data_IF_943389981634
#
_entry.id   IF_943389981634
#
_cell.length_a   1.000
_cell.length_b   1.000
_cell.length_c   1.000
_cell.angle_alpha   90.00
_cell.angle_beta   90.00
_cell.angle_gamma   90.00
#
_symmetry.space_group_name_H-M   'P 1'
#
loop_
_entity.id
_entity.type
_entity.pdbx_description
1 polymer ?
#
# COMPACT_ATOMS: atom_id res chain seq x y z
N UNK A 1 14.39 20.38 -13.38
CA UNK A 1 14.98 19.08 -12.84
C UNK A 1 13.45 18.45 -11.60
N UNK A 2 13.57 17.50 -11.34
CA UNK A 2 12.17 17.16 -10.57
C UNK A 2 12.78 17.46 -9.33
N UNK A 3 11.80 18.54 -8.32
CA UNK A 3 12.09 18.23 -6.99
C UNK A 3 11.66 17.25 -5.73
N UNK A 4 10.14 16.45 -6.24
CA UNK A 4 9.94 16.01 -5.49
C UNK A 4 9.33 14.42 -6.08
N UNK A 5 10.06 13.50 -5.33
CA UNK A 5 9.84 11.80 -5.62
C UNK A 5 8.24 11.63 -4.86
N UNK A 6 7.49 10.82 -5.65
CA UNK A 6 6.27 10.55 -4.89
C UNK A 6 5.87 8.98 -5.36
N UNK A 7 5.89 8.16 -4.08
CA UNK A 7 5.43 7.02 -4.33
C UNK A 7 4.04 6.63 -3.96
N UNK A 8 3.32 5.73 -4.80
CA UNK A 8 1.62 5.73 -4.67
C UNK A 8 1.98 3.92 -4.46
N UNK A 9 1.40 3.25 -3.04
CA UNK A 9 1.22 1.73 -2.46
C UNK A 9 0.09 1.70 -2.53
N UNK A 10 -0.57 0.50 -2.52
CA UNK A 10 -1.55 -0.30 -2.45
C UNK A 10 -1.38 -1.19 -1.55
N UNK A 11 -1.92 -1.03 -0.37
CA UNK A 11 -2.45 -2.02 0.58
C UNK A 11 -3.61 -3.45 0.39
N UNK A 12 -2.61 -4.68 0.15
CA UNK A 12 -3.73 -5.83 -0.02
C UNK A 12 -3.58 -6.44 1.04
N UNK A 13 -4.83 -5.77 2.14
CA UNK A 13 -5.13 -6.64 3.65
C UNK A 13 -5.35 -8.37 3.69
N UNK A 14 -5.65 -8.79 2.77
CA UNK A 14 -5.70 -10.49 2.52
C UNK A 14 -7.18 -10.21 3.33
N UNK A 15 -8.72 -9.91 2.67
CA UNK A 15 -9.81 -10.02 3.33
C UNK A 15 -10.75 -10.15 2.38
N UNK A 16 -10.73 -9.32 1.50
CA UNK A 16 -11.75 -9.45 -0.45
C UNK A 16 -10.57 -9.19 -1.15
N UNK A 17 -11.71 -9.33 -2.16
CA UNK A 17 -10.87 -8.43 -4.16
C UNK A 17 -11.72 -7.49 -4.06
N UNK A 18 -12.76 -7.01 -3.16
CA UNK A 18 -13.66 -5.76 -3.35
C UNK A 18 -12.44 -4.31 -3.87
N UNK A 19 -12.74 -3.70 -4.89
CA UNK A 19 -12.54 -2.64 -4.88
C UNK A 19 -10.83 -2.69 -6.41
N UNK A 20 -10.90 -4.22 -6.59
CA UNK A 20 -9.46 -4.66 -7.31
C UNK A 20 -10.12 -3.87 -9.12
N UNK A 21 -11.40 -3.58 -9.40
CA UNK A 21 -12.00 -3.29 -10.70
C UNK A 21 -11.94 -1.80 -10.75
N UNK A 22 -12.44 -1.08 -9.34
CA UNK A 22 -12.50 0.75 -9.46
C UNK A 22 -11.22 0.52 -9.38
N UNK A 23 -9.70 0.20 -8.48
CA UNK A 23 -8.40 0.42 -8.96
C UNK A 23 -7.64 0.35 -10.42
N UNK A 24 -8.43 -0.78 -11.11
CA UNK A 24 -8.09 -0.80 -12.35
C UNK A 24 -8.08 -0.07 -12.94
N UNK A 25 -9.77 0.49 -12.80
CA UNK A 25 -10.47 1.80 -13.33
C UNK A 25 -10.22 3.12 -13.03
N UNK A 26 -9.54 3.18 -12.02
CA UNK A 26 -8.87 4.35 -11.50
C UNK A 26 -7.58 4.73 -11.98
N UNK A 27 -6.76 3.95 -12.14
CA UNK A 27 -5.55 3.79 -12.71
C UNK A 27 -5.62 4.30 -14.12
N UNK A 28 -6.55 3.59 -14.68
CA UNK A 28 -7.04 3.64 -16.28
C UNK A 28 -7.33 4.92 -16.62
N UNK A 29 -7.76 5.64 -16.01
CA UNK A 29 -8.57 7.07 -15.95
C UNK A 29 -7.52 8.32 -15.43
N UNK A 30 -7.23 8.19 -14.74
CA UNK A 30 -6.40 9.13 -13.16
C UNK A 30 -4.50 8.84 -13.59
N UNK A 31 -4.20 7.61 -13.60
CA UNK A 31 -2.71 7.33 -13.25
C UNK A 31 -2.36 6.64 -14.29
N UNK A 32 -2.57 6.96 -15.79
CA UNK A 32 -1.91 6.26 -16.68
C UNK A 32 -0.48 6.10 -16.77
N UNK A 33 -0.08 5.02 -16.82
CA UNK A 33 1.54 4.82 -16.72
C UNK A 33 2.16 5.20 -15.34
N UNK A 34 1.56 5.72 -14.16
CA UNK A 34 1.81 6.20 -13.19
C UNK A 34 2.59 4.75 -12.41
N UNK A 35 3.55 4.12 -11.63
CA UNK A 35 4.23 3.18 -11.08
C UNK A 35 3.47 3.10 -9.86
N UNK A 36 3.13 1.69 -9.18
CA UNK A 36 2.22 1.61 -7.88
C UNK A 36 3.43 0.62 -7.05
N UNK A 37 3.40 0.48 -6.05
CA UNK A 37 4.30 -0.33 -5.11
C UNK A 37 3.01 -1.35 -4.34
N UNK A 38 2.79 -2.37 -4.93
CA UNK A 38 1.35 -3.21 -4.17
C UNK A 38 2.00 -3.81 -3.30
N UNK A 39 1.34 -3.54 -1.99
CA UNK A 39 2.01 -4.57 -0.59
C UNK A 39 1.30 -5.97 -0.65
N UNK A 40 0.84 -7.23 -0.73
CA UNK A 40 0.36 -8.30 -0.91
C UNK A 40 0.22 -8.87 0.49
N UNK A 41 -0.44 -9.51 1.03
CA UNK A 41 -0.52 -10.18 1.65
C UNK A 41 -0.94 -11.67 1.21
N UNK A 42 -0.42 -12.90 1.71
CA UNK A 42 -0.49 -13.64 1.29
C UNK A 42 -1.70 -14.48 2.11
N UNK A 43 -2.81 -13.68 2.90
CA UNK A 43 -3.43 -14.71 3.18
C UNK A 43 -4.52 -14.95 2.64
N UNK A 44 -4.46 -14.15 1.04
CA UNK A 44 -5.98 -14.97 -0.03
C UNK A 44 -4.98 -16.70 -0.38
N UNK A 45 -4.07 -16.53 0.02
CA UNK A 45 -3.91 -17.96 -0.46
C UNK A 45 -3.55 -18.97 0.10
N UNK A 46 -3.63 -18.62 2.06
CA UNK A 46 -3.22 -19.07 2.95
C UNK A 46 -4.61 -19.94 3.29
N UNK A 47 -5.51 -19.80 2.98
CA UNK A 47 -7.07 -19.92 3.31
C UNK A 47 -6.92 -21.71 2.28
N UNK A 48 -7.00 -21.12 1.38
CA UNK A 48 -7.22 -22.28 0.33
C UNK A 48 -8.35 -22.01 -0.72
N UNK A 49 -9.13 -22.72 -1.22
CA UNK A 49 -9.70 -22.24 -2.80
C UNK A 49 -9.24 -22.39 -3.96
N UNK A 50 -9.91 -21.81 -4.66
CA UNK A 50 -9.44 -21.62 -6.46
C UNK A 50 -8.18 -20.42 -6.09
N UNK A 51 -6.74 -21.19 -6.54
CA UNK A 51 -5.73 -20.01 -6.05
C UNK A 51 -5.86 -19.74 -7.56
N UNK A 52 -6.36 -19.91 -8.73
CA UNK A 52 -6.38 -19.28 -10.01
C UNK A 52 -7.47 -18.38 -9.84
N UNK A 53 -8.35 -18.67 -9.63
CA UNK A 53 -9.59 -17.60 -9.31
C UNK A 53 -9.32 -16.61 -8.78
N UNK A 54 -8.23 -16.72 -7.30
CA UNK A 54 -7.75 -15.78 -6.82
C UNK A 54 -6.77 -14.78 -8.03
N UNK A 55 -6.21 -15.25 -8.18
CA UNK A 55 -5.13 -14.59 -9.31
C UNK A 55 -5.85 -14.16 -10.40
N UNK A 56 -6.39 -14.45 -11.04
CA UNK A 56 -7.53 -13.67 -12.29
C UNK A 56 -8.07 -12.53 -11.85
N UNK A 57 -8.47 -12.76 -10.36
CA UNK A 57 -9.29 -11.25 -9.81
C UNK A 57 -8.94 -10.67 -9.48
N UNK A 58 -7.11 -10.95 -9.20
CA UNK A 58 -5.91 -9.87 -8.75
C UNK A 58 -5.41 -8.94 -9.93
N UNK A 59 -5.38 -9.97 -10.94
CA UNK A 59 -4.37 -9.48 -12.07
C UNK A 59 -5.01 -8.01 -12.88
N UNK A 60 -6.34 -7.60 -12.55
CA UNK A 60 -6.36 -6.09 -13.68
C UNK A 60 -5.63 -4.92 -12.91
N UNK A 61 -5.36 -5.20 -11.74
CA UNK A 61 -5.32 -4.01 -10.89
C UNK A 61 -3.43 -3.86 -10.79
N UNK A 62 -2.75 -4.70 -10.95
CA UNK A 62 -1.42 -4.39 -11.52
C UNK A 62 -1.30 -4.44 -13.18
N UNK A 63 0.21 -3.56 -13.31
CA UNK A 63 1.05 -2.90 -14.80
C UNK A 63 2.43 -3.26 -14.85
N UNK A 64 2.64 -3.28 -16.00
CA UNK A 64 4.39 -3.66 -16.07
C UNK A 64 5.37 -2.68 -15.43
N UNK A 65 5.17 -1.53 -15.00
CA UNK A 65 6.10 -1.08 -14.28
C UNK A 65 5.78 -1.17 -12.76
N UNK A 66 4.60 -1.66 -12.15
CA UNK A 66 5.19 -1.95 -11.14
C UNK A 66 5.39 -2.49 -10.54
N UNK A 67 5.76 -2.46 -8.67
CA UNK A 67 5.90 -3.28 -7.77
C UNK A 67 5.93 -4.25 -6.78
N UNK A 68 5.87 -5.54 -6.52
CA UNK A 68 5.22 -6.22 -5.87
C UNK A 68 5.89 -6.41 -4.56
N UNK A 69 5.68 -5.90 -3.16
CA UNK A 69 6.02 -6.42 -2.16
C UNK A 69 5.52 -7.12 -0.84
N UNK A 70 6.27 -7.41 -0.23
CA UNK A 70 5.39 -8.24 0.73
C UNK A 70 4.35 -7.14 2.23
N UNK A 71 3.18 -7.69 2.05
CA UNK A 71 2.57 -7.08 3.39
C UNK A 71 2.39 -7.98 4.36
N UNK A 72 2.57 -8.18 5.80
CA UNK A 72 2.49 -9.26 6.29
C UNK A 72 1.86 -8.80 7.59
N UNK A 73 0.51 -9.06 7.65
CA UNK A 73 -0.81 -8.90 8.45
C UNK A 73 -0.29 -10.10 9.52
N UNK A 74 -0.94 -10.26 10.61
CA UNK A 74 -1.01 -11.02 11.66
C UNK A 74 -2.25 -12.36 11.68
N UNK A 75 -2.66 -12.32 10.49
CA UNK A 75 -3.77 -13.82 10.01
C UNK A 75 -3.04 -15.00 10.68
N UNK A 76 -4.43 -15.64 11.17
CA UNK A 76 -4.14 -16.85 11.81
C UNK A 76 -3.91 -17.75 10.97
N UNK A 77 -4.80 -17.50 9.72
CA UNK A 77 -4.42 -18.69 8.38
C UNK A 77 -2.80 -18.53 7.99
N UNK A 78 -2.14 -17.85 8.06
CA UNK A 78 -0.84 -17.99 8.02
C UNK A 78 0.38 -18.71 8.40
N UNK A 79 -0.42 -18.69 9.68
CA UNK A 79 0.59 -19.39 10.97
C UNK A 79 -0.14 -20.46 11.30
N UNK A 80 -1.08 -20.93 11.40
CA UNK A 80 -1.91 -21.87 12.41
C UNK A 80 -1.88 -22.01 13.36
N UNK A 81 -3.42 -21.03 14.36
CA UNK A 81 -3.39 -21.36 15.31
C UNK A 81 -2.76 -19.46 16.04
N UNK A 82 -3.84 -19.08 16.66
CA UNK A 82 -3.59 -17.44 17.72
C UNK A 82 -3.49 -17.95 18.85
N UNK A 83 -2.51 -18.58 19.21
CA UNK A 83 -2.73 -19.39 20.87
C UNK A 83 -1.85 -17.86 21.78
N UNK A 84 -2.30 -17.99 22.47
CA UNK A 84 -1.45 -16.85 23.46
C UNK A 84 -1.83 -15.34 23.68
N UNK A 85 -2.12 -14.48 22.41
CA UNK A 85 -2.07 -13.22 22.88
C UNK A 85 -3.08 -12.37 22.50
N UNK A 86 -3.32 -11.19 23.84
CA UNK A 86 -4.64 -10.78 23.91
C UNK A 86 -4.51 -9.25 23.76
N UNK A 87 -3.17 -9.12 22.55
CA UNK A 87 -3.31 -7.74 22.35
C UNK A 87 -3.66 -7.12 20.60
N UNK A 88 -4.76 -6.51 20.77
CA UNK A 88 -5.59 -5.55 19.76
C UNK A 88 -4.77 -4.20 19.21
N UNK A 89 -4.83 -3.69 18.62
CA UNK A 89 -4.73 -2.40 17.69
C UNK A 89 -6.06 -1.76 17.50
N UNK A 90 -7.26 -2.02 17.40
CA UNK A 90 -8.54 -1.63 17.35
C UNK A 90 -8.88 -2.32 18.93
N UNK A 91 -9.62 -1.04 19.23
CA UNK A 91 -10.76 -1.21 20.68
C UNK A 91 -11.71 -2.43 20.07
N UNK A 92 -11.98 -3.73 21.34
CA UNK A 92 -12.71 -4.81 21.14
C UNK A 92 -11.98 -5.92 20.82
N UNK A 93 -12.74 -7.11 20.52
CA UNK A 93 -12.36 -8.20 19.99
C UNK A 93 -12.08 -8.40 18.55
N UNK A 94 -10.67 -9.37 18.61
CA UNK A 94 -10.31 -9.61 17.13
C UNK A 94 -11.49 -10.54 16.52
N UNK A 95 -12.07 -9.78 15.44
CA UNK A 95 -13.48 -9.91 15.19
C UNK A 95 -12.58 -11.11 14.14
N UNK A 96 -13.73 -12.21 14.48
CA UNK A 96 -13.80 -13.26 13.36
C UNK A 96 -14.35 -13.27 11.76
N UNK A 97 -13.70 -13.14 11.29
CA UNK A 97 -13.92 -12.53 9.64
C UNK A 97 -14.75 -13.47 9.04
N UNK A 98 -15.84 -13.44 8.46
CA UNK A 98 -15.97 -14.60 7.20
C UNK A 98 -15.37 -14.05 5.51
N UNK A 99 -14.62 -14.22 5.20
CA UNK A 99 -13.99 -13.99 4.00
C UNK A 99 -14.64 -15.09 2.83
N UNK A 100 -15.31 -14.36 1.89
CA UNK A 100 -16.14 -14.87 0.91
C UNK A 100 -15.20 -13.90 -0.34
N UNK A 101 -15.42 -15.02 -1.52
CA UNK A 101 -15.33 -14.32 -2.68
C UNK A 101 -15.94 -15.19 -3.89
N UNK A 102 -16.43 -14.91 -4.74
CA UNK A 102 -16.87 -15.78 -5.77
C UNK A 102 -16.17 -17.25 -6.42
N UNK A 103 -16.37 -18.62 -6.34
CA UNK A 103 -15.27 -19.61 -6.46
C UNK A 103 -14.31 -20.01 -5.17
N UNK A 104 -14.82 -19.35 -4.05
CA UNK A 104 -13.70 -19.67 -2.81
C UNK A 104 -14.90 -19.91 -1.79
N UNK A 105 -15.03 -21.12 -1.32
CA UNK A 105 -15.53 -21.53 -0.10
C UNK A 105 -15.36 -20.31 0.95
N UNK A 106 -16.70 -19.88 1.45
CA UNK A 106 -16.52 -19.11 2.98
C UNK A 106 -15.84 -19.18 3.89
N UNK A 107 -14.14 -18.83 4.11
CA UNK A 107 -13.40 -18.93 5.18
C UNK A 107 -13.35 -18.41 6.53
N UNK A 108 -13.86 -19.00 7.48
CA UNK A 108 -13.36 -17.89 8.48
C UNK A 108 -12.09 -17.76 9.29
N UNK A 109 -11.74 -16.52 9.61
CA UNK A 109 -10.24 -15.82 9.86
C UNK A 109 -10.30 -15.12 10.82
N UNK A 110 -9.62 -15.10 11.28
CA UNK A 110 -9.03 -14.37 12.66
C UNK A 110 -7.29 -13.61 12.77
N UNK A 111 -7.30 -12.31 13.50
CA UNK A 111 -5.65 -11.87 13.17
C UNK A 111 -5.67 -10.49 13.00
N UNK A 112 -6.96 -10.42 12.34
CA UNK A 112 -6.82 -8.83 11.48
C UNK A 112 -6.30 -7.99 12.37
N UNK A 113 -7.10 -7.65 13.21
CA UNK A 113 -6.45 -6.41 14.57
C UNK A 113 -5.48 -6.72 15.77
N UNK A 114 -4.67 -7.85 15.18
CA UNK A 114 -3.67 -7.90 16.02
C UNK A 114 -2.17 -7.39 15.31
N UNK A 115 -1.40 -6.76 16.05
CA UNK A 115 -0.09 -6.24 15.45
C UNK A 115 0.67 -7.43 15.28
N UNK A 116 1.34 -7.85 14.13
CA UNK A 116 2.73 -8.56 13.65
C UNK A 116 4.12 -8.82 15.13
N UNK A 117 4.24 -7.22 15.38
CA UNK A 117 5.35 -6.77 16.43
C UNK A 117 4.79 -7.41 17.45
N UNK A 118 3.73 -7.91 18.23
CA UNK A 118 3.74 -8.29 19.09
C UNK A 118 4.02 -10.14 19.47
N UNK A 119 3.86 -10.59 17.86
CA UNK A 119 4.79 -11.90 18.16
C UNK A 119 6.38 -11.69 18.06
N UNK A 120 6.92 -12.70 18.62
CA UNK A 120 8.50 -13.12 18.98
C UNK A 120 9.08 -13.15 17.46
N UNK A 121 10.65 -12.54 16.98
CA UNK A 121 11.11 -12.74 15.91
C UNK A 121 10.92 -13.91 15.70
N UNK A 122 11.15 -15.58 16.18
CA UNK A 122 10.88 -16.77 15.25
C UNK A 122 9.49 -16.25 14.94
N UNK A 123 8.66 -16.17 15.67
CA UNK A 123 7.18 -15.87 14.79
C UNK A 123 7.27 -15.70 13.45
N UNK A 124 7.54 -13.74 14.08
CA UNK A 124 7.81 -12.94 13.06
C UNK A 124 8.68 -13.69 11.61
N UNK A 125 9.74 -14.01 11.63
CA UNK A 125 10.53 -14.74 10.57
C UNK A 125 9.43 -15.89 9.52
N UNK A 126 8.66 -16.88 10.92
CA UNK A 126 7.41 -18.20 9.76
C UNK A 126 6.72 -17.20 9.49
N UNK A 127 6.19 -16.01 9.86
CA UNK A 127 5.33 -15.64 8.54
C UNK A 127 5.52 -14.96 7.47
N UNK A 128 6.91 -14.47 7.48
CA UNK A 128 7.66 -13.16 6.04
C UNK A 128 7.82 -14.98 5.41
N UNK A 129 8.54 -16.50 5.92
CA UNK A 129 8.69 -17.01 4.94
C UNK A 129 7.87 -17.73 4.60
N UNK A 130 6.57 -18.37 5.31
CA UNK A 130 5.20 -18.46 4.91
C UNK A 130 4.65 -17.96 3.87
N UNK A 131 4.58 -16.58 3.79
CA UNK A 131 3.89 -15.76 2.84
C UNK A 131 4.51 -15.51 1.61
N UNK A 132 5.82 -16.11 1.76
CA UNK A 132 6.84 -15.64 0.08
C UNK A 132 6.65 -17.12 -0.46
N UNK A 133 6.08 -18.15 0.61
CA UNK A 133 5.63 -19.47 -0.33
C UNK A 133 4.65 -19.36 -0.79
N UNK A 134 3.77 -19.21 -0.28
CA UNK A 134 2.14 -18.92 -0.59
C UNK A 134 1.87 -18.08 -1.64
N UNK A 135 3.08 -16.59 -1.77
CA UNK A 135 2.23 -15.65 -3.07
C UNK A 135 3.35 -16.58 -4.48
N UNK A 136 3.92 -17.48 -4.38
CA UNK A 136 4.29 -18.21 -5.69
C UNK A 136 3.71 -17.62 -6.81
N UNK A 137 2.88 -18.56 -6.44
CA UNK A 137 1.75 -18.92 -7.77
C UNK A 137 1.38 -17.54 -8.75
N UNK A 138 0.98 -16.23 -7.60
CA UNK A 138 0.54 -14.47 -7.72
C UNK A 138 2.26 -14.08 -8.97
N UNK A 139 3.21 -14.73 -7.93
CA UNK A 139 4.36 -13.62 -8.64
C UNK A 139 5.06 -14.44 -9.96
N UNK A 140 5.00 -15.56 -9.92
CA UNK A 140 4.80 -16.62 -11.18
C UNK A 140 4.27 -15.46 -12.32
N UNK A 141 2.78 -15.37 -12.20
CA UNK A 141 1.99 -15.04 -13.11
C UNK A 141 2.07 -13.56 -13.39
N UNK A 142 2.47 -12.86 -12.46
CA UNK A 142 2.71 -11.28 -12.22
C UNK A 142 3.79 -11.17 -13.57
N UNK A 143 5.03 -11.87 -13.65
CA UNK A 143 6.13 -12.15 -14.45
C UNK A 143 5.76 -12.68 -15.93
N UNK A 144 5.29 -13.65 -15.75
CA UNK A 144 4.59 -14.00 -17.13
C UNK A 144 3.42 -13.81 -17.82
N UNK A 145 2.64 -13.00 -16.79
CA UNK A 145 1.58 -12.27 -17.73
C UNK A 145 1.15 -10.69 -18.06
N UNK A 146 1.95 -9.89 -16.37
CA UNK A 146 1.36 -8.74 -16.19
C UNK A 146 3.01 -7.91 -16.88
N UNK A 147 4.05 -9.16 -16.78
CA UNK A 147 5.71 -8.72 -17.22
C UNK A 147 6.39 -7.59 -16.69
N UNK A 148 5.68 -7.81 -14.81
CA UNK A 148 6.32 -7.24 -14.19
C UNK A 148 7.75 -7.67 -13.71
N UNK A 149 9.08 -6.58 -14.09
CA UNK A 149 10.47 -7.05 -14.13
C UNK A 149 10.53 -7.93 -12.99
N UNK A 150 11.83 -8.87 -12.64
CA UNK A 150 11.89 -9.68 -11.94
C UNK A 150 12.96 -9.00 -10.53
N UNK A 151 13.44 -7.86 -10.85
CA UNK A 151 14.08 -7.08 -10.07
C UNK A 151 13.14 -6.14 -8.93
N UNK A 152 11.58 -6.31 -9.58
CA UNK A 152 10.88 -5.50 -8.52
C UNK A 152 9.85 -6.37 -7.91
N UNK A 153 10.79 -8.00 -7.32
CA UNK A 153 9.21 -8.86 -6.81
C UNK A 153 10.48 -8.48 -5.86
N UNK A 154 9.42 -7.95 -4.30
CA UNK A 154 9.42 -8.87 -3.14
C UNK A 154 11.15 -8.29 -2.70
N UNK A 155 11.31 -7.23 -2.66
CA UNK A 155 11.97 -5.94 -2.65
C UNK A 155 11.98 -5.05 -1.26
N UNK A 156 11.00 -4.97 -1.19
CA UNK A 156 9.83 -4.67 0.10
C UNK A 156 9.22 -5.39 1.02
N UNK A 157 9.03 -5.21 2.18
CA UNK A 157 8.16 -5.18 2.79
C UNK A 157 7.61 -4.67 3.82
N UNK A 158 6.05 -4.75 4.35
CA UNK A 158 5.09 -3.88 5.35
C UNK A 158 4.91 -4.68 6.58
N UNK A 159 4.86 -4.22 7.57
CA UNK A 159 4.12 -4.41 8.67
C UNK A 159 2.80 -4.43 8.68
N UNK A 160 1.77 -5.11 8.88
CA UNK A 160 0.26 -5.01 8.63
C UNK A 160 0.14 -4.04 10.40
N UNK A 161 -0.44 -3.07 9.77
CA UNK A 161 -1.33 -2.13 10.20
C UNK A 161 -0.12 -1.04 10.47
N UNK A 162 1.41 -1.13 10.17
CA UNK A 162 2.15 0.05 10.02
C UNK A 162 3.34 -0.51 11.71
N UNK A 163 2.91 -1.75 12.13
CA UNK A 163 3.78 -1.98 13.38
C UNK A 163 4.73 -3.00 13.51
N UNK A 164 5.78 -2.35 12.99
CA UNK A 164 7.34 -2.29 12.31
C UNK A 164 8.42 -2.42 13.77
N UNK A 165 8.25 -3.00 14.66
CA UNK A 165 8.98 -2.84 16.14
C UNK A 165 10.55 -3.50 15.59
N UNK A 166 11.15 -3.26 16.44
CA UNK A 166 12.81 -3.42 15.87
C UNK A 166 12.93 -5.39 15.77
N UNK A 167 12.30 -5.98 16.25
CA UNK A 167 12.22 -7.60 16.30
C UNK A 167 11.78 -7.73 14.86
N UNK A 168 10.60 -6.88 14.16
CA UNK A 168 10.42 -6.76 12.19
C UNK A 168 11.22 -6.63 11.61
N UNK A 169 11.69 -5.88 12.20
CA UNK A 169 12.68 -5.02 11.20
C UNK A 169 14.06 -5.78 10.91
N UNK A 170 14.46 -6.30 12.24
CA UNK A 170 15.57 -6.84 12.24
C UNK A 170 15.64 -9.01 11.28
N UNK A 171 14.16 -9.15 11.47
CA UNK A 171 13.26 -10.38 10.81
C UNK A 171 13.28 -10.36 8.91
N UNK A 172 12.89 -8.86 8.86
CA UNK A 172 12.72 -8.62 7.53
C UNK A 172 14.43 -8.08 7.08
N UNK A 173 15.12 -8.06 7.58
CA UNK A 173 16.48 -7.84 7.08
C UNK A 173 17.19 -8.81 7.05
N UNK A 174 17.25 -9.82 8.18
CA UNK A 174 17.49 -11.46 7.76
C UNK A 174 16.82 -12.01 6.80
N UNK A 175 15.88 -11.72 6.36
CA UNK A 175 14.73 -12.34 5.21
C UNK A 175 15.74 -11.75 3.83
N UNK A 176 16.68 -10.96 3.77
CA UNK A 176 17.02 -10.15 2.45
C UNK A 176 16.48 -9.33 1.86
N UNK A 177 15.28 -8.53 2.90
CA UNK A 177 14.13 -7.15 2.20
C UNK A 177 15.63 -6.03 2.08
N UNK A 178 15.14 -5.73 1.47
CA UNK A 178 16.23 -4.22 0.96
C UNK A 178 15.59 -2.99 1.71
N UNK A 179 14.40 -2.92 1.90
CA UNK A 179 13.82 -2.16 2.59
C UNK A 179 11.94 -2.26 3.09
N UNK A 180 11.94 -1.20 4.52
CA UNK A 180 10.76 -1.32 4.97
C UNK A 180 10.17 -0.33 4.99
N UNK A 181 8.96 -0.35 4.64
CA UNK A 181 7.80 0.84 4.06
C UNK A 181 6.39 1.42 5.73
N UNK A 182 6.90 0.36 6.44
CA UNK A 182 5.85 0.51 7.27
C UNK A 182 5.88 2.06 8.74
N UNK A 183 6.51 2.63 8.89
CA UNK A 183 7.21 4.04 9.14
C UNK A 183 5.63 4.71 9.07
N UNK A 184 5.52 5.82 9.77
CA UNK A 184 3.95 6.69 9.96
C UNK A 184 4.39 7.69 10.64
N UNK A 185 3.79 8.94 10.05
CA UNK A 185 3.76 9.99 10.86
C UNK A 185 3.65 10.39 12.08
N UNK A 186 4.19 10.04 12.66
CA UNK A 186 3.94 10.17 14.80
C UNK A 186 3.34 11.63 14.93
N UNK A 187 3.64 12.73 14.58
CA UNK A 187 3.22 14.42 14.87
C UNK A 187 1.45 13.88 14.75
N UNK A 188 1.24 13.68 13.57
CA UNK A 188 0.21 13.41 12.68
C UNK A 188 -0.68 12.24 13.70
N UNK A 189 0.18 11.16 14.13
CA UNK A 189 -1.00 10.30 14.66
C UNK A 189 -1.25 10.85 16.11
N UNK A 190 -0.44 11.54 16.73
CA UNK A 190 -0.57 12.29 18.03
C UNK A 190 -1.52 13.15 18.04
N UNK A 191 -1.79 14.02 16.79
CA UNK A 191 -2.58 15.24 16.89
C UNK A 191 -4.02 14.50 16.88
N UNK A 192 -4.23 13.45 15.87
CA UNK A 192 -5.63 12.44 15.65
C UNK A 192 -5.94 12.28 16.92
N UNK A 193 -4.67 11.60 17.87
CA UNK A 193 -5.46 10.85 19.10
C UNK A 193 -6.25 12.58 20.19
N UNK A 194 -5.27 13.56 20.00
CA UNK A 194 -5.49 14.43 20.67
C UNK A 194 -7.03 15.66 20.24
N UNK A 195 -7.64 15.15 18.88
CA UNK A 195 -8.49 15.59 18.21
C UNK A 195 -9.99 14.26 18.67
N UNK A 196 -9.72 12.94 18.60
CA UNK A 196 -10.62 12.08 19.01
C UNK A 196 -11.10 12.49 20.42
N UNK A 197 -9.78 13.18 21.49
CA UNK A 197 -10.51 12.95 23.15
C UNK A 197 -11.27 13.95 23.17
N UNK A 198 -11.17 15.22 22.26
CA UNK A 198 -11.84 16.43 22.18
C UNK A 198 -13.27 16.10 21.62
N UNK A 199 -13.61 15.39 20.75
CA UNK A 199 -14.73 15.04 19.93
C UNK A 199 -14.86 13.02 20.09
N UNK A 200 -15.87 12.93 21.00
CA UNK A 200 -16.58 12.02 21.31
C UNK A 200 -17.18 11.30 20.22
N UNK A 201 -17.30 11.67 19.12
CA UNK A 201 -18.09 11.16 17.92
C UNK A 201 -16.89 10.65 16.56
N UNK A 202 -15.86 10.97 16.79
CA UNK A 202 -14.78 11.03 15.52
C UNK A 202 -14.46 9.41 15.64
N UNK A 203 -14.40 8.64 15.03
CA UNK A 203 -13.79 7.20 14.82
C UNK A 203 -12.68 6.50 15.95
N UNK A 204 -13.68 6.29 17.34
CA UNK A 204 -12.74 5.55 18.62
C UNK A 204 -12.32 4.73 17.92
N UNK A 205 -12.50 3.68 16.86
CA UNK A 205 -12.00 2.40 17.17
C UNK A 205 -10.59 2.38 16.32
N UNK A 206 -9.92 3.61 16.19
CA UNK A 206 -9.04 3.58 15.82
C UNK A 206 -7.72 4.38 16.20
N UNK A 207 -8.30 5.14 17.29
CA UNK A 207 -7.63 5.83 18.51
C UNK A 207 -6.25 4.94 19.20
N UNK A 208 -6.38 3.61 19.58
CA UNK A 208 -5.54 2.96 19.54
C UNK A 208 -4.54 2.40 18.64
N UNK A 209 -4.78 2.15 17.78
CA UNK A 209 -4.22 2.20 16.42
C UNK A 209 -2.72 3.29 16.23
N UNK A 210 -3.23 4.57 16.57
CA UNK A 210 -3.00 6.30 16.33
C UNK A 210 -2.24 6.13 17.79
N UNK A 211 -2.09 5.92 18.62
CA UNK A 211 -1.18 6.09 20.18
C UNK A 211 -0.83 5.21 19.91
N UNK A 212 -0.47 3.36 19.21
CA UNK A 212 0.83 2.94 18.79
C UNK A 212 1.28 3.57 18.07
N UNK A 213 1.13 3.77 17.10
CA UNK A 213 1.86 4.92 15.80
C UNK A 213 2.83 5.84 16.64
N UNK A 214 1.97 6.73 17.17
CA UNK A 214 2.44 8.13 17.95
C UNK A 214 4.06 7.71 18.83
N UNK A 215 3.49 6.26 19.43
CA UNK A 215 4.38 6.07 20.60
C UNK A 215 5.53 5.14 19.47
N UNK A 216 5.50 3.90 18.74
CA UNK A 216 6.25 3.34 18.12
C UNK A 216 6.71 4.63 17.33
N UNK A 217 6.33 5.07 16.10
CA UNK A 217 7.16 6.20 15.26
C UNK A 217 7.56 7.44 15.69
N UNK A 218 7.06 7.54 17.02
CA UNK A 218 7.94 8.82 17.94
C UNK A 218 8.78 8.85 18.22
N UNK A 219 9.65 10.23 19.42
CA UNK A 219 10.95 10.37 19.96
C UNK A 219 11.03 9.58 21.09
N UNK A 220 9.98 9.42 21.51
CA UNK A 220 10.28 8.38 22.66
C UNK A 220 10.60 6.86 22.68
N UNK A 221 11.38 6.52 23.75
CA UNK A 221 11.91 5.01 24.18
C UNK A 221 10.65 4.49 24.59
N UNK A 222 10.62 3.36 23.98
CA UNK A 222 9.66 2.38 24.39
C UNK A 222 9.67 0.81 25.29
N UNK A 223 9.63 0.79 26.18
CA UNK A 223 9.83 -0.56 27.24
C UNK A 223 9.11 -1.49 26.80
N UNK A 224 7.96 -1.55 25.90
CA UNK A 224 7.05 -2.68 24.99
C UNK A 224 8.11 -2.87 24.02
N UNK A 225 8.01 -4.50 24.33
CA UNK A 225 8.85 -4.92 22.95
C UNK A 225 8.40 -4.81 21.63
N UNK A 226 7.18 -5.10 21.62
CA UNK A 226 6.07 -4.84 20.12
C UNK A 226 6.01 -3.22 19.92
N UNK A 227 6.67 -2.44 20.50
CA UNK A 227 7.05 -0.72 19.92
C UNK A 227 7.88 -0.54 20.20
N UNK A 228 9.09 -1.35 20.36
CA UNK A 228 10.87 -1.02 20.46
C UNK A 228 10.27 -0.59 18.98
N UNK A 229 11.78 0.72 18.88
CA UNK A 229 11.85 1.83 18.11
C UNK A 229 13.03 2.04 17.64
N UNK A 230 14.41 1.20 18.05
CA UNK A 230 15.73 1.75 18.45
C UNK A 230 16.10 1.79 16.87
N UNK A 231 16.09 1.08 16.19
CA UNK A 231 16.20 1.23 15.04
C UNK A 231 15.84 2.36 13.95
N UNK A 232 14.51 2.81 14.27
CA UNK A 232 14.26 4.01 13.95
C UNK A 232 14.34 5.64 14.70
N UNK A 233 15.00 5.55 16.17
CA UNK A 233 15.61 6.63 17.00
C UNK A 233 16.81 6.70 16.07
N UNK A 234 17.10 5.85 16.33
CA UNK A 234 18.80 5.76 15.17
C UNK A 234 18.86 6.55 14.23
N UNK A 235 18.17 6.13 13.71
CA UNK A 235 17.80 6.66 11.84
C UNK A 235 17.60 8.19 11.76
N UNK A 236 16.62 8.74 12.76
CA UNK A 236 16.21 10.26 12.79
C UNK A 236 16.41 10.94 13.96
N UNK A 237 18.03 10.77 14.50
CA UNK A 237 18.65 11.14 15.80
C UNK A 237 17.51 11.09 16.73
N UNK A 238 16.49 10.49 16.75
CA UNK A 238 16.04 10.69 17.55
C UNK A 238 14.77 11.88 17.76
N UNK A 239 14.37 12.64 16.30
CA UNK A 239 13.33 13.50 16.22
C UNK A 239 11.92 12.11 16.06
N UNK A 240 12.36 11.26 15.68
CA UNK A 240 11.11 10.59 15.08
C UNK A 240 10.87 10.67 14.16
N UNK A 241 9.36 9.85 13.35
CA UNK A 241 9.25 9.80 12.11
C UNK A 241 7.96 11.24 12.25
N UNK A 242 8.24 11.83 11.00
CA UNK A 242 7.24 12.94 10.63
C UNK A 242 6.69 13.07 9.14
N UNK A 243 6.57 13.97 8.37
CA UNK A 243 5.90 14.38 6.68
C UNK A 243 7.55 14.79 6.14
N UNK A 244 8.06 15.24 6.99
CA UNK A 244 9.33 15.80 6.05
C UNK A 244 10.31 14.68 6.13
N UNK A 245 10.23 13.98 7.29
CA UNK A 245 11.72 12.50 7.48
C UNK A 245 11.96 11.68 5.89
N UNK A 246 13.08 11.89 5.55
CA UNK A 246 13.70 11.49 4.42
C UNK A 246 13.49 9.82 4.83
N UNK A 247 14.00 9.13 3.71
CA UNK A 247 14.22 7.59 4.24
C UNK A 247 16.04 7.24 4.63
N UNK A 248 15.75 6.77 5.50
CA UNK A 248 16.99 6.26 6.16
C UNK A 248 17.17 4.97 6.62
N UNK A 249 18.60 4.42 7.30
CA UNK A 249 18.72 3.16 7.95
C UNK A 249 17.66 2.68 8.85
N UNK A 250 17.53 1.24 9.32
CA UNK A 250 17.24 0.73 10.52
C UNK A 250 17.20 -0.28 10.91
N UNK A 251 17.44 -1.13 10.05
CA UNK A 251 18.05 -2.47 10.64
C UNK A 251 19.74 -3.06 9.76
N UNK A 252 20.77 -3.60 10.25
CA UNK A 252 21.76 -4.05 9.94
C UNK A 252 21.90 -5.84 10.65
N UNK A 253 21.93 -6.88 9.34
CA UNK A 253 22.02 -7.89 9.69
C UNK A 253 22.98 -8.27 8.69
N UNK A 254 24.55 -8.64 9.30
CA UNK A 254 25.72 -8.84 8.67
C UNK A 254 26.14 -7.43 8.05
N UNK A 255 26.31 -8.12 6.13
CA UNK A 255 26.50 -6.51 5.57
C UNK A 255 25.11 -6.21 5.12
N UNK A 256 24.13 -7.10 5.05
CA UNK A 256 22.70 -6.35 4.82
C UNK A 256 22.26 -5.26 5.87
N UNK A 257 21.24 -4.50 5.14
CA UNK A 257 21.22 -3.37 5.45
C UNK A 257 19.73 -2.93 5.07
N UNK A 258 19.21 -2.88 5.68
CA UNK A 258 17.27 -2.21 5.88
C UNK A 258 16.91 -0.77 5.51
N UNK A 259 16.50 -0.43 5.10
CA UNK A 259 16.15 1.05 4.55
C UNK A 259 14.65 0.89 4.52
N UNK A 260 14.96 2.08 5.59
CA UNK A 260 13.03 3.01 5.84
C UNK A 260 12.77 3.59 4.58
N UNK A 261 11.96 3.18 4.22
CA UNK A 261 10.81 4.30 3.41
C UNK A 261 9.25 4.81 3.76
N UNK A 262 9.48 5.87 4.69
CA UNK A 262 8.34 6.37 5.55
C UNK A 262 7.21 6.39 4.53
N UNK A 263 5.94 5.93 5.02
CA UNK A 263 4.87 6.34 4.76
C UNK A 263 4.08 7.65 5.35
N UNK A 264 5.33 8.93 4.75
CA UNK A 264 5.41 10.45 5.45
C UNK A 264 3.88 11.03 5.21
N UNK A 265 3.63 10.66 3.88
CA UNK A 265 2.00 11.08 3.02
C UNK A 265 0.26 10.65 3.88
N UNK A 266 1.35 8.94 4.63
CA UNK A 266 0.04 8.29 5.17
C UNK A 266 -0.58 7.02 4.50
N UNK A 267 -1.80 6.74 5.02
CA UNK A 267 -2.71 5.52 4.42
C UNK A 267 -4.10 6.36 4.62
N UNK A 268 -4.79 6.44 3.12
CA UNK A 268 -6.04 6.99 3.11
C UNK A 268 -6.73 5.77 2.47
N UNK A 269 -7.92 5.76 3.59
CA UNK A 269 -7.67 6.09 5.14
C UNK A 269 -6.82 6.05 6.33
N UNK A 270 -6.93 6.01 7.20
CA UNK A 270 -6.92 7.31 8.03
C UNK A 270 -6.73 8.51 7.44
N UNK A 271 -5.82 8.69 6.54
CA UNK A 271 -5.23 10.18 6.27
C UNK A 271 -6.63 11.00 5.18
N UNK A 272 -7.03 12.19 5.12
CA UNK A 272 -7.34 12.58 4.35
C UNK A 272 -6.60 13.20 3.18
N UNK A 273 -6.84 12.99 1.72
CA UNK A 273 -6.41 13.45 0.50
C UNK A 273 -6.33 14.85 0.45
N UNK A 274 -6.65 16.26 0.94
CA UNK A 274 -6.08 17.29 1.46
C UNK A 274 -5.31 17.58 2.04
N UNK A 275 -4.54 16.61 2.94
CA UNK A 275 -3.42 16.90 3.89
C UNK A 275 -2.33 16.43 3.14
N UNK A 276 -2.25 15.09 2.11
CA UNK A 276 -1.42 15.03 1.06
C UNK A 276 -1.01 16.00 0.46
N UNK A 277 -1.82 16.57 -0.52
CA UNK A 277 -1.86 17.95 -0.75
C UNK A 277 -1.23 19.16 -0.23
N UNK A 278 -1.34 19.42 0.58
CA UNK A 278 -0.59 20.11 1.68
C UNK A 278 0.56 19.61 1.97
N UNK A 279 0.94 18.49 2.15
CA UNK A 279 2.60 18.31 2.65
C UNK A 279 2.99 18.03 1.14
N UNK A 280 2.12 18.04 -0.08
CA UNK A 280 3.23 18.40 -1.73
C UNK A 280 3.20 19.65 -1.46
N UNK A 281 2.75 20.66 -1.43
CA UNK A 281 2.77 21.70 -1.24
C UNK A 281 3.89 22.44 -1.00
N UNK A 282 4.22 22.20 0.27
CA UNK A 282 5.08 22.52 1.61
C UNK A 282 6.31 21.82 0.77
N UNK A 283 6.60 20.23 0.05
CA UNK A 283 7.52 19.72 -0.22
C UNK A 283 8.02 20.95 -2.09
N UNK A 284 7.00 20.96 -2.55
CA UNK A 284 7.56 21.93 -4.08
C UNK A 284 7.63 22.84 -3.43
N UNK A 285 7.92 23.89 -2.47
CA UNK A 285 8.00 25.19 -1.59
C UNK A 285 9.31 25.15 -1.26
N UNK A 286 10.00 24.00 -1.40
CA UNK A 286 11.30 23.85 -0.78
C UNK A 286 12.83 24.24 -1.15
N UNK A 287 13.65 24.31 -0.50
CA UNK A 287 15.00 24.97 -1.78
C UNK A 287 15.11 24.26 -2.53
N UNK A 288 15.78 24.72 -4.01
CA UNK A 288 15.91 23.46 -5.42
C UNK A 288 16.59 22.72 -5.03
N UNK A 289 16.76 21.35 -5.00
CA UNK A 289 18.12 20.71 -5.32
C UNK A 289 18.09 19.87 -4.13
N UNK A 290 17.22 19.87 -3.02
CA UNK A 290 17.40 18.65 -1.88
C UNK A 290 16.29 18.10 -2.43
N UNK A 291 16.11 16.42 -2.40
CA UNK A 291 15.71 15.35 -2.92
C UNK A 291 14.59 15.53 -1.61
N UNK A 292 13.02 15.36 -2.08
CA UNK A 292 11.97 15.03 -1.16
C UNK A 292 11.42 14.07 -1.57
N UNK A 293 11.40 13.46 -0.75
CA UNK A 293 10.57 12.02 -1.27
C UNK A 293 9.04 12.08 -0.44
N UNK A 294 7.80 11.96 -1.05
CA UNK A 294 6.42 11.62 -0.16
C UNK A 294 5.78 10.14 -0.61
N UNK A 295 5.53 9.32 0.34
CA UNK A 295 5.10 8.56 0.03
C UNK A 295 3.49 8.00 0.88
N UNK A 296 2.76 7.48 -0.06
CA UNK A 296 1.20 7.66 0.16
C UNK A 296 0.66 6.44 -0.36
N UNK A 297 0.21 5.43 0.75
CA UNK A 297 -0.70 4.36 0.05
C UNK A 297 -2.00 4.26 0.43
N UNK A 298 -2.91 3.63 -0.33
CA UNK A 298 -4.14 3.20 -0.01
C UNK A 298 -4.26 1.77 0.29
N UNK A 299 -5.37 1.52 0.58
CA UNK A 299 -6.40 -0.17 0.44
C UNK A 299 -6.74 -0.29 -1.00
N UNK A 300 -6.93 -1.58 -1.34
CA UNK A 300 -7.30 -1.74 -2.18
C UNK A 300 -9.23 -2.02 -2.24
N UNK A 301 -9.78 -1.85 -1.22
CA UNK A 301 -11.10 -1.78 -0.78
C UNK A 301 -11.58 -0.17 -0.79
N UNK A 302 -10.73 0.68 -0.44
CA UNK A 302 -10.98 1.98 -0.82
C UNK A 302 -10.13 2.93 -1.76
N UNK A 303 -10.10 2.00 -3.12
CA UNK A 303 -9.13 2.93 -3.97
C UNK A 303 -10.18 3.41 -4.60
N UNK A 304 -11.58 3.16 -4.71
CA UNK A 304 -12.43 3.91 -4.78
C UNK A 304 -12.80 5.54 -4.06
N UNK A 305 -12.90 6.89 -4.89
CA UNK A 305 -13.27 7.97 -4.13
C UNK A 305 -12.21 7.97 -3.47
N UNK A 306 -10.74 7.82 -2.85
CA UNK A 306 -9.69 8.15 -1.91
C UNK A 306 -8.64 8.55 -3.44
N UNK A 307 -8.53 7.79 -4.73
CA UNK A 307 -7.74 8.34 -5.77
C UNK A 307 -8.15 8.99 -6.13
N UNK A 308 -9.58 9.27 -6.62
CA UNK A 308 -10.00 10.66 -7.11
C UNK A 308 -9.89 11.57 -6.32
N UNK A 309 -10.31 11.56 -5.27
CA UNK A 309 -9.54 12.69 -4.45
C UNK A 309 -8.08 13.36 -4.52
N UNK A 310 -7.00 11.92 -4.24
CA UNK A 310 -6.15 12.31 -4.14
C UNK A 310 -5.46 12.84 -5.48
N UNK A 311 -5.95 12.38 -6.41
CA UNK A 311 -5.41 13.03 -7.73
C UNK A 311 -6.20 14.14 -8.38
N UNK A 312 -7.83 14.78 -7.73
CA UNK A 312 -8.09 15.93 -7.89
C UNK A 312 -6.94 17.02 -7.81
N UNK A 313 -6.07 16.86 -6.32
CA UNK A 313 -4.72 17.95 -5.93
C UNK A 313 -4.57 18.03 -7.38
N UNK A 314 -4.53 19.38 -7.78
CA UNK A 314 -3.76 20.18 -8.89
C UNK A 314 -2.09 19.88 -8.21
N UNK A 315 -2.05 19.45 -7.66
CA UNK A 315 -0.16 19.69 -7.22
C UNK A 315 0.54 18.48 -7.53
N UNK A 316 -0.86 17.41 -7.66
CA UNK A 316 0.03 15.83 -7.33
C UNK A 316 0.17 15.81 -9.75
N UNK A 317 -0.68 16.87 -10.25
CA UNK A 317 -0.42 17.02 -11.64
C UNK A 317 0.80 18.05 -11.86
N UNK A 318 1.32 18.87 -11.20
CA UNK A 318 2.94 19.36 -11.80
C UNK A 318 3.97 18.66 -12.35
N UNK A 319 4.65 19.06 -13.10
CA UNK A 319 5.60 18.63 -13.68
C UNK A 319 6.95 17.83 -13.12
N UNK A 320 7.15 19.20 -11.49
CA UNK A 320 7.82 18.78 -10.62
C UNK A 320 7.87 17.41 -9.75
N UNK A 321 7.02 17.16 -9.91
CA UNK A 321 6.40 15.31 -9.61
C UNK A 321 7.14 14.65 -10.07
N UNK A 322 7.54 13.91 -9.37
CA UNK A 322 8.22 12.55 -10.41
C UNK A 322 7.46 11.18 -9.64
N UNK A 323 6.40 10.55 -10.10
CA UNK A 323 5.82 9.34 -9.90
C UNK A 323 7.12 7.98 -9.57
N UNK A 324 7.27 7.19 -8.87
CA UNK A 324 7.92 5.82 -8.64
C UNK A 324 7.33 4.91 -8.24
N UNK A 325 8.16 3.93 -8.21
CA UNK A 325 8.31 2.81 -7.15
C UNK A 325 9.23 3.20 -5.88
N UNK A 326 8.80 2.03 -4.60
CA UNK A 326 9.79 2.32 -3.52
C UNK A 326 10.72 1.42 -4.02
N UNK A 327 11.15 0.72 -5.00
CA UNK A 327 12.19 -0.19 -5.07
C UNK A 327 13.42 0.71 -6.39
N UNK A 328 12.36 1.35 -7.21
CA UNK A 328 12.99 2.70 -7.48
C UNK A 328 13.64 3.58 -7.06
N UNK A 329 13.10 4.06 -5.75
CA UNK A 329 13.47 5.13 -5.30
C UNK A 329 14.79 4.59 -4.46
N UNK A 330 14.44 3.28 -3.69
CA UNK A 330 15.72 2.73 -3.50
C UNK A 330 16.33 2.63 -4.23
N UNK A 331 16.80 2.26 -5.77
CA UNK A 331 17.81 2.17 -6.30
C UNK A 331 18.91 3.42 -6.57
N UNK A 332 18.06 4.62 -6.61
CA UNK A 332 18.18 6.23 -7.06
C UNK A 332 19.34 6.17 -5.82
N UNK A 333 18.46 5.77 -4.16
CA UNK A 333 19.17 6.17 -2.97
C UNK A 333 20.30 5.70 -2.55
N UNK A 334 20.44 4.63 -2.97
CA UNK A 334 21.87 3.30 -2.89
C UNK A 334 22.70 3.56 -4.04
N UNK A 335 22.31 5.04 -5.28
CA UNK A 335 23.51 5.06 -6.45
C UNK A 335 23.23 3.59 -7.18
N UNK A 336 22.63 2.63 -6.93
CA UNK A 336 22.69 1.85 -8.31
C UNK A 336 22.47 2.17 -9.21
N UNK A 337 22.37 1.55 -10.54
CA UNK A 337 21.70 1.93 -11.68
C UNK A 337 20.16 1.83 -11.66
N UNK A 338 19.37 2.70 -11.93
CA UNK A 338 18.08 2.93 -12.51
C UNK A 338 17.42 1.26 -12.96
N UNK A 339 16.83 0.29 -12.82
CA UNK A 339 16.06 -0.57 -13.81
C UNK A 339 15.42 0.24 -14.51
N UNK A 340 15.84 0.16 -15.85
CA UNK A 340 15.27 0.74 -16.73
C UNK A 340 14.04 0.52 -16.88
N UNK A 341 13.05 1.84 -16.99
CA UNK A 341 11.96 1.47 -17.41
C UNK A 341 11.58 0.94 -18.80
N UNK A 342 10.93 0.04 -18.78
CA UNK A 342 10.02 -0.75 -19.96
C UNK A 342 10.34 0.27 -20.96
N UNK A 343 10.74 0.17 -21.77
CA UNK A 343 10.97 0.71 -23.14
C UNK A 343 9.25 1.51 -23.48
N UNK A 344 8.51 2.31 -22.53
CA UNK A 344 6.87 2.83 -23.10
C UNK A 344 7.95 4.25 -24.10
N UNK A 345 6.88 4.22 -25.08
CA UNK A 345 6.84 5.44 -26.26
C UNK A 345 5.88 6.13 -25.03
N UNK A 346 6.09 7.12 -24.41
CA UNK A 346 5.23 8.12 -23.76
C UNK A 346 4.03 7.80 -24.54
N UNK A 347 2.66 7.00 -23.55
CA UNK A 347 1.20 6.96 -24.02
C UNK A 347 0.42 8.18 -24.37
N UNK A 348 1.33 9.33 -24.63
CA UNK A 348 1.04 10.78 -25.85
C UNK A 348 1.73 10.77 -27.06
N UNK A 349 3.04 10.15 -26.84
CA UNK A 349 3.60 9.59 -28.22
C UNK A 349 3.16 8.61 -28.84
N UNK A 350 2.69 7.69 -28.33
CA UNK A 350 2.62 6.44 -28.78
C UNK A 350 0.83 6.86 -29.60
N UNK A 351 0.24 7.74 -28.75
CA UNK A 351 -1.05 8.55 -29.37
C UNK A 351 -0.82 8.98 -30.38
N UNK A 352 -0.12 9.98 -30.81
CA UNK A 352 0.65 10.64 -31.64
C UNK A 352 0.93 9.94 -32.54
N UNK A 353 1.63 9.15 -32.51
CA UNK A 353 2.27 8.07 -33.79
C UNK A 353 0.91 7.18 -34.54
N UNK A 354 0.60 6.76 -33.77
CA UNK A 354 -0.83 6.19 -33.58
C UNK A 354 -1.98 7.31 -34.21
N UNK A 355 -2.31 8.04 -34.03
CA UNK A 355 -2.95 9.41 -35.01
C UNK A 355 -2.23 9.59 -36.61
N UNK A 356 -1.22 10.03 -36.11
CA UNK A 356 0.00 10.45 -37.80
C UNK A 356 -0.22 9.01 -38.47
N UNK A 357 -0.11 7.75 -38.13
CA UNK A 357 -0.08 6.80 -39.30
C UNK A 357 -1.50 6.32 -39.92
N UNK A 358 -2.81 6.71 -39.01
CA UNK A 358 -4.23 6.66 -39.72
C UNK A 358 -4.74 7.52 -41.11
N UNK A 359 -4.89 6.79 -42.01
CA UNK A 359 -5.21 7.46 -43.60
C UNK A 359 -6.39 8.24 -43.11
N UNK A 360 -6.77 9.22 -43.60
CA UNK A 360 -8.19 10.14 -43.13
C UNK A 360 -9.44 8.83 -43.10
N UNK A 361 -10.35 8.82 -42.42
CA UNK A 361 -11.16 7.75 -42.17
C UNK A 361 -12.09 7.99 -43.18
N UNK A 362 -12.94 7.27 -44.25
CA UNK A 362 -14.06 7.63 -45.45
C UNK A 362 -14.91 8.23 -44.15
N UNK A 363 -15.62 9.17 -45.02
CA UNK A 363 -17.19 9.86 -44.17
C UNK A 363 -17.86 8.50 -44.60
N UNK A 364 -18.55 8.34 -43.38
CA UNK A 364 -19.43 7.12 -43.45
C UNK A 364 -21.06 7.70 -44.11
N UNK A 365 -21.43 6.99 -44.65
CA UNK A 365 -23.09 7.58 -45.06
C UNK A 365 -23.78 7.19 -44.29
N UNK A 366 -24.90 8.87 -43.72
CA UNK A 366 -25.87 8.97 -43.10
C UNK A 366 -26.52 7.25 -42.77
N UNK A 367 -26.07 7.38 -41.39
CA UNK A 367 -26.68 5.90 -40.89
C UNK A 367 -28.36 6.50 -40.26
N UNK A 368 -29.55 6.25 -40.12
CA UNK A 368 -30.96 6.91 -39.60
C UNK A 368 -30.91 6.03 -38.15
N UNK A 369 -31.29 6.72 -37.37
CA UNK A 369 -31.18 6.36 -35.84
C UNK A 369 -32.03 5.25 -35.49
N UNK A 370 -31.67 4.02 -35.05
CA UNK A 370 -32.99 2.96 -34.83
C UNK A 370 -33.52 3.29 -32.90
N UNK A 371 -34.78 3.13 -33.15
CA UNK A 371 -36.32 3.47 -32.44
C UNK A 371 -35.64 2.03 -31.26
N UNK A 372 -35.63 3.09 -29.69
CA UNK A 372 -36.20 2.57 -28.49
C UNK A 372 -35.44 0.99 -28.36
N UNK A 373 -34.80 0.51 -27.60
CA UNK A 373 -34.08 -0.79 -26.85
C UNK A 373 -34.35 -0.33 -25.51
N UNK A 374 -35.18 -0.82 -24.67
CA UNK A 374 -35.67 -0.63 -22.93
C UNK A 374 -34.24 -2.12 -23.10
N UNK A 375 -33.37 -2.24 -21.77
CA UNK A 375 -32.43 -2.85 -21.30
C UNK A 375 -33.52 -3.55 -19.59
N UNK A 376 -33.57 -4.72 -19.61
CA UNK A 376 -33.57 -5.13 -18.30
C UNK A 376 -32.41 -5.80 -17.48
N UNK A 377 -31.78 -6.04 -16.67
CA UNK A 377 -30.70 -6.73 -16.60
C UNK A 377 -31.34 -7.03 -14.87
N UNK A 378 -31.31 -8.51 -14.11
CA UNK A 378 -30.95 -8.91 -12.87
C UNK A 378 -30.14 -7.94 -11.92
N UNK A 379 -30.30 -7.55 -11.28
CA UNK A 379 -30.05 -7.07 -9.84
C UNK A 379 -29.50 -8.17 -8.87
N UNK A 380 -28.51 -8.59 -8.90
CA UNK A 380 -28.14 -9.48 -7.82
C UNK A 380 -27.38 -8.44 -6.35
N UNK A 381 -28.28 -8.54 -5.22
CA UNK A 381 -28.18 -8.13 -4.13
C UNK A 381 -27.11 -8.82 -3.26
N UNK A 382 -25.94 -8.38 -3.54
CA UNK A 382 -25.32 -8.78 -1.91
C UNK A 382 -24.79 -7.67 -0.81
N UNK A 383 -25.70 -8.13 0.33
CA UNK A 383 -25.01 -7.56 1.29
C UNK A 383 -23.90 -7.22 1.66
N UNK A 384 -23.88 -5.31 1.59
CA UNK A 384 -22.35 -5.16 2.33
C UNK A 384 -22.44 -4.81 3.47
N UNK A 385 -21.67 -5.77 4.70
CA UNK A 385 -20.97 -5.13 5.33
C UNK A 385 -20.70 -3.73 5.57
N UNK A 386 -21.92 -2.74 6.00
CA UNK A 386 -21.32 -1.48 6.84
C UNK A 386 -20.35 -1.17 7.50
N UNK A 387 -18.99 -0.83 7.05
CA UNK A 387 -19.00 0.60 7.98
C UNK A 387 -18.97 1.46 8.34
N UNK A 388 -19.64 1.88 8.84
CA UNK A 388 -20.41 3.56 9.21
C UNK A 388 -20.01 4.44 8.13
N UNK A 389 -20.70 5.25 7.41
CA UNK A 389 -20.20 6.60 6.21
C UNK A 389 -19.61 7.01 6.79
N UNK A 390 -18.29 7.39 6.36
CA UNK A 390 -17.39 8.70 7.00
C UNK A 390 -18.19 9.81 6.77
N UNK A 391 -18.97 10.73 7.78
CA UNK A 391 -19.23 11.55 7.74
C UNK A 391 -17.99 12.87 7.54
N UNK A 392 -18.03 13.14 6.00
CA UNK A 392 -17.04 14.09 5.94
C UNK A 392 -17.42 15.63 6.66
#
# INVERSE_FOLDING_TARGET
MHNVRVTLAVHWEGRHLDGVEALAESRRRLLPGVPMTHFVSAAYFARGGDIEAIIEGMLPAFEPNDEVALHVPAWQSLRGGIGGLELTVIDGEDPELVVEYPGITAQTDRGYTRPISAYDKPAIESFIVTSKLLLRPLLQTLVVRRKIQLERILRGIRAGHGMASDGFLTAACNAGFAYDASGMDAIWAQAAVDDAEKDAKRMEMFVPLWRSWARMWGPREQTEPHLSNRGMRAGTAGAGLNASTQPFYVARCGNARLLELPLNGGVIPPANPQRVAELLANALDGPPGVPRVISVAIRQETAEGCLDALLGAEVLRTPKVYWTTNADLLTVMLGEPAVPAPVQTSPLQAIRERLQLRPPLPTPPGVPAPPNAVPTSPTVVVPAIQMPPLHT
#
